data_IF_868545366571
#
_entry.id   IF_868545366571
#
_cell.length_a   1.000
_cell.length_b   1.000
_cell.length_c   1.000
_cell.angle_alpha   90.00
_cell.angle_beta   90.00
_cell.angle_gamma   90.00
#
_symmetry.space_group_name_H-M   'P 1'
#
loop_
_entity.id
_entity.type
_entity.pdbx_description
1 polymer ?
#
# COMPACT_ATOMS: atom_id res chain seq x y z
N UNK A 1 -28.14 -16.44 -89.70
CA UNK A 1 -28.77 -16.42 -88.57
C UNK A 1 -28.49 -17.65 -87.90
N UNK A 2 -27.86 -17.55 -86.63
CA UNK A 2 -28.27 -18.54 -85.70
C UNK A 2 -27.48 -18.28 -84.27
N UNK A 3 -27.42 -17.37 -83.54
CA UNK A 3 -27.08 -17.27 -82.45
C UNK A 3 -26.46 -17.70 -81.74
N UNK A 4 -25.47 -18.46 -81.39
CA UNK A 4 -24.96 -19.46 -79.96
C UNK A 4 -25.00 -18.91 -78.94
N UNK A 5 -25.34 -18.71 -78.20
CA UNK A 5 -25.31 -18.43 -76.63
C UNK A 5 -24.12 -19.08 -75.77
N UNK A 6 -24.11 -18.05 -74.69
CA UNK A 6 -22.67 -17.97 -73.90
C UNK A 6 -22.57 -19.46 -72.47
N UNK A 7 -22.76 -21.01 -73.37
CA UNK A 7 -22.88 -21.68 -71.83
C UNK A 7 -21.52 -21.76 -71.02
N UNK A 8 -20.40 -21.37 -71.52
CA UNK A 8 -19.44 -20.96 -70.87
C UNK A 8 -19.46 -20.20 -69.45
N UNK A 9 -20.13 -19.14 -69.88
CA UNK A 9 -20.41 -17.97 -68.68
C UNK A 9 -21.32 -18.41 -67.55
N UNK A 10 -22.06 -19.28 -67.49
CA UNK A 10 -22.81 -19.79 -67.02
C UNK A 10 -21.94 -20.68 -65.51
N UNK A 11 -21.18 -21.53 -66.21
CA UNK A 11 -20.71 -22.58 -65.31
C UNK A 11 -19.55 -21.99 -64.75
N UNK A 12 -18.68 -20.89 -65.23
CA UNK A 12 -17.41 -20.43 -64.75
C UNK A 12 -18.05 -19.20 -63.29
N UNK A 13 -19.59 -18.73 -63.34
CA UNK A 13 -20.30 -18.08 -62.07
C UNK A 13 -20.41 -18.74 -61.44
N UNK A 14 -20.87 -19.84 -61.07
CA UNK A 14 -21.56 -21.33 -60.44
C UNK A 14 -20.62 -21.58 -59.71
N UNK A 15 -19.42 -21.70 -60.14
CA UNK A 15 -18.00 -22.06 -59.71
C UNK A 15 -17.24 -21.21 -58.80
N UNK A 16 -17.30 -19.96 -59.62
CA UNK A 16 -16.86 -18.77 -58.27
C UNK A 16 -17.82 -18.54 -57.22
N UNK A 17 -18.87 -18.59 -57.71
CA UNK A 17 -20.30 -18.07 -56.13
C UNK A 17 -19.80 -19.40 -54.94
N UNK A 18 -19.67 -20.40 -55.43
CA UNK A 18 -19.52 -21.23 -54.28
C UNK A 18 -18.30 -21.90 -53.74
N UNK A 19 -16.54 -21.23 -54.37
CA UNK A 19 -15.69 -20.72 -53.61
C UNK A 19 -15.95 -19.43 -52.64
N UNK A 20 -16.91 -18.28 -52.95
CA UNK A 20 -17.02 -17.35 -52.31
C UNK A 20 -18.05 -18.03 -51.06
N UNK A 21 -18.88 -18.26 -51.22
CA UNK A 21 -19.58 -19.10 -49.91
C UNK A 21 -18.83 -19.70 -49.27
N UNK A 22 -17.63 -20.73 -49.38
CA UNK A 22 -16.91 -21.63 -48.70
C UNK A 22 -16.10 -20.53 -48.12
N UNK A 23 -14.97 -19.76 -48.65
CA UNK A 23 -14.23 -18.44 -47.89
C UNK A 23 -14.96 -18.13 -46.71
N UNK A 24 -16.39 -17.23 -47.13
CA UNK A 24 -17.35 -16.46 -46.09
C UNK A 24 -17.57 -17.55 -44.85
N UNK A 25 -17.71 -18.93 -45.13
CA UNK A 25 -18.18 -19.55 -43.92
C UNK A 25 -16.78 -19.74 -43.17
N UNK A 26 -15.69 -19.79 -43.34
CA UNK A 26 -14.11 -20.24 -43.17
C UNK A 26 -13.84 -18.95 -42.25
N UNK A 27 -14.11 -17.69 -42.87
CA UNK A 27 -13.74 -16.34 -42.00
C UNK A 27 -15.32 -16.45 -40.97
N UNK A 28 -16.21 -16.96 -41.19
CA UNK A 28 -17.26 -16.50 -39.97
C UNK A 28 -17.21 -17.72 -38.57
N UNK A 29 -16.39 -18.75 -39.25
CA UNK A 29 -15.96 -19.54 -38.36
C UNK A 29 -14.65 -18.84 -37.32
N UNK A 30 -13.56 -18.95 -38.22
CA UNK A 30 -12.67 -17.80 -37.31
C UNK A 30 -12.90 -16.58 -36.30
N UNK A 31 -13.52 -15.72 -37.42
CA UNK A 31 -14.04 -14.97 -36.16
C UNK A 31 -14.95 -15.43 -34.89
N UNK A 32 -15.62 -16.40 -35.27
CA UNK A 32 -16.25 -16.92 -34.13
C UNK A 32 -14.78 -17.32 -32.50
N UNK A 33 -14.46 -18.31 -33.20
CA UNK A 33 -13.29 -18.76 -32.39
C UNK A 33 -12.38 -17.96 -32.01
N UNK A 34 -12.15 -16.33 -32.10
CA UNK A 34 -11.58 -15.08 -31.87
C UNK A 34 -12.20 -14.65 -30.45
N UNK A 35 -13.81 -14.63 -30.61
CA UNK A 35 -14.55 -14.00 -30.03
C UNK A 35 -15.13 -15.07 -28.82
N UNK A 36 -14.94 -16.45 -29.02
CA UNK A 36 -14.69 -17.69 -27.83
C UNK A 36 -13.22 -17.15 -26.95
N UNK A 37 -12.20 -17.20 -27.63
CA UNK A 37 -10.84 -16.92 -26.78
C UNK A 37 -10.64 -15.30 -26.47
N UNK A 38 -11.56 -14.70 -26.88
CA UNK A 38 -11.86 -13.33 -26.26
C UNK A 38 -12.44 -13.17 -24.90
N UNK A 39 -13.85 -13.28 -25.75
CA UNK A 39 -14.96 -13.87 -24.13
C UNK A 39 -13.80 -14.91 -23.04
N UNK A 40 -13.52 -15.91 -23.39
CA UNK A 40 -12.91 -16.43 -22.36
C UNK A 40 -11.87 -15.93 -21.57
N UNK A 41 -10.97 -14.89 -22.04
CA UNK A 41 -9.34 -14.45 -21.64
C UNK A 41 -10.50 -13.50 -20.76
N UNK A 42 -11.81 -12.25 -21.39
CA UNK A 42 -12.38 -11.51 -20.36
C UNK A 42 -13.22 -12.29 -19.40
N UNK A 43 -13.64 -13.46 -19.50
CA UNK A 43 -13.98 -13.87 -18.08
C UNK A 43 -13.17 -14.58 -16.87
N UNK A 44 -11.97 -15.10 -17.50
CA UNK A 44 -10.58 -15.20 -16.63
C UNK A 44 -10.12 -13.95 -16.29
N UNK A 45 -10.17 -13.17 -16.72
CA UNK A 45 -9.40 -11.85 -16.16
C UNK A 45 -10.27 -10.87 -14.99
N UNK A 46 -11.35 -11.25 -15.73
CA UNK A 46 -12.64 -10.59 -14.27
C UNK A 46 -12.26 -11.59 -13.36
N UNK A 47 -13.07 -12.41 -13.81
CA UNK A 47 -12.74 -13.90 -12.33
C UNK A 47 -11.15 -13.59 -11.71
N UNK A 48 -10.43 -13.63 -12.23
CA UNK A 48 -8.87 -13.39 -11.40
C UNK A 48 -9.17 -11.63 -10.73
N UNK A 49 -9.80 -10.95 -11.28
CA UNK A 49 -9.59 -9.19 -10.75
C UNK A 49 -10.52 -9.63 -9.27
N UNK A 50 -11.95 -10.05 -9.36
CA UNK A 50 -12.60 -10.20 -8.30
C UNK A 50 -12.28 -11.21 -7.57
N UNK A 51 -11.22 -12.49 -7.70
CA UNK A 51 -10.36 -13.26 -6.63
C UNK A 51 -9.70 -12.50 -5.91
N UNK A 52 -8.77 -11.44 -6.37
CA UNK A 52 -7.65 -10.79 -6.04
C UNK A 52 -7.29 -10.54 -4.40
N UNK A 53 -8.76 -9.58 -4.62
CA UNK A 53 -9.02 -9.28 -3.10
C UNK A 53 -8.87 -10.01 -2.07
N UNK A 54 -9.45 -11.42 -2.67
CA UNK A 54 -9.28 -12.35 -1.44
C UNK A 54 -8.80 -13.11 -1.28
N UNK A 55 -7.72 -13.09 -2.48
CA UNK A 55 -6.06 -13.90 -2.42
C UNK A 55 -5.45 -13.32 -1.25
N UNK A 56 -5.62 -11.66 -2.13
CA UNK A 56 -4.09 -10.90 -1.03
C UNK A 56 -4.78 -10.77 0.78
N UNK A 57 -5.91 -11.02 1.02
CA UNK A 57 -6.27 -11.00 2.44
C UNK A 57 -5.85 -12.38 2.47
N UNK A 58 -6.22 -13.56 2.66
CA UNK A 58 -5.67 -14.88 2.58
C UNK A 58 -4.04 -14.54 2.64
N UNK A 59 -3.57 -14.43 1.73
CA UNK A 59 -1.94 -14.33 1.81
C UNK A 59 -1.33 -13.25 1.99
N UNK A 60 -1.94 -12.29 2.91
CA UNK A 60 -1.36 -11.49 3.32
C UNK A 60 -0.10 -11.62 4.04
N UNK A 61 0.05 -12.69 4.95
CA UNK A 61 1.05 -13.11 5.39
C UNK A 61 2.38 -13.13 5.06
N UNK A 62 2.41 -13.23 3.43
CA UNK A 62 3.55 -13.28 2.52
C UNK A 62 3.30 -12.03 1.48
N UNK A 63 2.12 -11.56 0.81
CA UNK A 63 2.11 -10.43 -0.10
C UNK A 63 2.41 -8.91 0.65
N UNK A 64 1.89 -8.43 2.13
CA UNK A 64 2.61 -7.32 3.66
C UNK A 64 3.89 -7.98 2.99
N UNK A 65 4.82 -8.53 3.46
CA UNK A 65 6.01 -8.47 3.66
C UNK A 65 6.77 -7.96 1.98
N UNK A 66 5.91 -8.58 0.80
CA UNK A 66 6.88 -8.97 -0.38
C UNK A 66 6.73 -7.10 -1.04
N UNK A 67 5.04 -6.53 -0.49
CA UNK A 67 5.20 -5.42 -1.02
C UNK A 67 5.84 -4.03 -0.31
N UNK A 68 5.82 -4.18 0.86
CA UNK A 68 6.33 -3.78 1.81
C UNK A 68 8.26 -3.81 1.36
N UNK A 69 8.54 -4.69 1.28
CA UNK A 69 9.98 -5.02 0.52
C UNK A 69 10.37 -4.38 -0.92
N UNK A 70 9.45 -4.55 -1.98
CA UNK A 70 9.29 -3.53 -2.84
C UNK A 70 9.42 -2.12 -3.00
N UNK A 71 8.57 -1.79 -1.93
CA UNK A 71 8.35 -0.26 -1.80
C UNK A 71 10.03 -0.01 -0.91
N UNK A 72 10.02 -0.73 -0.11
CA UNK A 72 11.39 -0.20 0.50
C UNK A 72 12.46 -0.49 -0.51
N UNK A 73 12.60 -1.15 -1.34
CA UNK A 73 13.46 -1.31 -2.10
C UNK A 73 14.22 -0.66 -3.11
N UNK A 74 12.41 0.64 -3.35
CA UNK A 74 12.31 1.42 -4.52
C UNK A 74 12.68 2.68 -3.29
N UNK A 75 12.65 2.88 -2.73
CA UNK A 75 12.63 4.31 -1.57
C UNK A 75 14.10 4.22 -1.32
N UNK A 76 14.99 2.64 -1.02
CA UNK A 76 16.38 2.83 -0.29
C UNK A 76 17.12 2.68 -1.54
N UNK A 77 16.83 2.60 -2.51
CA UNK A 77 17.73 2.10 -3.86
C UNK A 77 18.81 3.48 -3.96
N UNK A 78 18.05 4.71 -3.98
CA UNK A 78 19.17 5.76 -3.96
C UNK A 78 19.92 5.87 -3.62
N UNK A 79 19.40 5.73 -1.91
CA UNK A 79 20.54 5.88 -0.75
C UNK A 79 21.98 4.80 -0.89
N UNK A 80 21.56 3.70 -0.84
CA UNK A 80 22.41 2.41 -1.72
C UNK A 80 22.77 2.52 -2.54
N UNK A 81 22.32 2.85 -3.68
CA UNK A 81 23.42 3.37 -5.03
C UNK A 81 24.38 4.56 -4.55
N UNK A 82 24.10 5.73 -3.57
CA UNK A 82 25.34 6.72 -3.25
C UNK A 82 26.09 6.32 -2.16
N UNK A 83 25.96 4.83 -1.45
CA UNK A 83 26.75 4.09 -0.57
C UNK A 83 27.65 3.45 -1.44
N UNK A 84 27.14 2.97 -2.64
CA UNK A 84 28.00 1.79 -3.31
C UNK A 84 28.81 3.21 -4.17
N UNK A 85 28.64 4.26 -4.77
CA UNK A 85 29.08 4.98 -5.51
C UNK A 85 30.41 5.34 -4.53
N UNK A 86 30.53 5.55 -3.22
CA UNK A 86 31.73 6.16 -1.95
C UNK A 86 32.67 4.73 -2.20
N UNK A 87 32.93 3.98 -3.26
CA UNK A 87 33.43 2.29 -3.39
C UNK A 87 33.29 1.45 -2.57
N UNK A 88 31.98 1.18 -1.86
CA UNK A 88 31.74 0.28 -0.55
C UNK A 88 31.12 -0.88 -1.61
N UNK A 89 31.32 -2.02 -1.43
CA UNK A 89 30.91 -3.07 -2.40
C UNK A 89 29.18 -3.67 -2.28
N UNK A 90 28.52 -3.42 -3.25
CA UNK A 90 27.42 -3.42 -3.47
C UNK A 90 26.69 -4.06 -2.39
N UNK A 91 26.84 -5.15 -1.72
CA UNK A 91 26.42 -5.55 -0.66
C UNK A 91 26.40 -5.21 0.42
N UNK A 92 27.38 -4.35 0.91
CA UNK A 92 28.00 -3.79 2.20
C UNK A 92 26.75 -2.32 2.29
N UNK A 93 26.66 -1.66 1.11
CA UNK A 93 26.28 -0.66 0.69
C UNK A 93 24.17 -1.03 1.10
N UNK A 94 23.69 -2.02 0.49
CA UNK A 94 22.02 -2.17 0.65
C UNK A 94 22.33 -2.54 2.11
N UNK A 95 22.74 -3.33 2.65
CA UNK A 95 22.67 -3.81 3.98
C UNK A 95 22.62 -2.52 4.89
N UNK A 96 23.49 -1.78 5.07
CA UNK A 96 24.21 -0.39 5.01
C UNK A 96 22.70 0.63 5.39
N UNK A 97 22.51 0.69 3.75
CA UNK A 97 20.88 1.58 4.03
C UNK A 97 19.92 0.97 4.64
N UNK A 98 19.76 -0.46 4.64
CA UNK A 98 18.35 -1.19 5.40
C UNK A 98 18.66 -0.92 6.67
N UNK A 99 19.65 -1.13 7.37
CA UNK A 99 19.95 -0.84 8.71
C UNK A 99 20.31 0.34 9.07
N UNK A 100 20.59 1.32 8.71
CA UNK A 100 20.19 2.83 8.65
C UNK A 100 19.15 3.27 8.95
N UNK A 101 17.87 2.75 7.51
CA UNK A 101 16.64 3.46 7.44
C UNK A 101 15.80 2.47 8.84
N UNK A 102 16.24 1.47 9.09
CA UNK A 102 15.18 0.97 10.28
C UNK A 102 15.87 1.84 11.73
N UNK A 103 17.27 2.10 11.92
CA UNK A 103 17.55 2.84 12.59
C UNK A 103 16.91 4.00 12.59
N UNK A 104 15.91 5.14 12.08
CA UNK A 104 15.72 6.15 11.80
C UNK A 104 14.42 5.75 12.41
N UNK A 105 13.74 4.51 11.71
CA UNK A 105 12.27 4.44 11.99
C UNK A 105 12.04 4.09 13.86
N UNK A 106 13.34 3.24 14.10
CA UNK A 106 13.28 2.73 15.57
C UNK A 106 13.40 4.34 16.28
N UNK A 107 14.27 5.29 15.54
CA UNK A 107 14.31 6.29 16.68
C UNK A 107 13.24 7.47 16.71
N UNK A 108 12.72 7.63 15.28
CA UNK A 108 11.66 8.06 15.15
C UNK A 108 10.25 7.93 16.11
N UNK A 109 9.97 6.27 16.21
CA UNK A 109 9.37 5.75 17.13
C UNK A 109 9.59 6.41 18.57
N UNK A 110 10.80 5.58 18.75
CA UNK A 110 11.28 6.21 20.45
C UNK A 110 10.61 7.40 20.82
N UNK A 111 11.19 8.27 20.05
CA UNK A 111 10.62 10.15 20.27
C UNK A 111 9.29 10.56 20.44
N UNK A 112 8.44 9.59 19.68
CA UNK A 112 7.20 9.49 19.33
C UNK A 112 6.47 8.71 20.68
N UNK A 113 6.74 8.33 21.06
CA UNK A 113 6.68 7.02 22.08
C UNK A 113 6.64 7.68 23.22
N UNK A 114 7.77 8.26 23.51
CA UNK A 114 8.43 8.62 25.06
C UNK A 114 6.94 9.81 25.31
N UNK A 115 6.45 10.84 24.96
CA UNK A 115 5.22 11.49 25.25
C UNK A 115 4.22 10.65 25.24
N UNK A 116 3.98 9.87 24.65
CA UNK A 116 2.71 9.14 24.12
C UNK A 116 2.46 8.15 25.75
N UNK A 117 3.35 7.50 26.16
CA UNK A 117 3.60 6.68 27.35
C UNK A 117 3.14 7.83 28.61
N UNK A 118 4.25 8.89 28.64
CA UNK A 118 3.59 9.71 29.11
C UNK A 118 2.20 10.50 29.82
N UNK A 119 1.69 10.83 28.07
CA UNK A 119 0.19 10.96 28.86
C UNK A 119 -0.18 9.83 29.18
N UNK A 120 -0.24 8.34 28.64
CA UNK A 120 -0.96 7.39 29.69
C UNK A 120 -0.87 7.36 31.11
N UNK A 121 0.10 7.54 31.67
CA UNK A 121 0.58 7.50 32.93
C UNK A 121 -0.13 8.61 33.59
N UNK A 122 -0.27 9.72 33.00
CA UNK A 122 -1.08 10.90 33.26
C UNK A 122 -2.51 11.05 32.93
N UNK A 123 -3.08 9.76 32.81
CA UNK A 123 -4.62 9.13 32.61
C UNK A 123 -5.06 9.52 33.73
N UNK A 124 -4.84 8.61 34.97
CA UNK A 124 -5.35 8.49 36.35
C UNK A 124 -5.04 9.90 36.90
N UNK A 125 -4.27 10.75 36.72
CA UNK A 125 -4.56 12.45 37.47
C UNK A 125 -5.41 12.99 36.98
N UNK A 126 -5.47 13.20 35.45
CA UNK A 126 -6.67 13.70 34.59
C UNK A 126 -8.05 13.13 35.08
N UNK A 127 -8.32 11.74 34.98
CA UNK A 127 -9.45 11.88 35.43
C UNK A 127 -9.75 11.70 36.58
N UNK A 128 -9.16 12.37 37.64
CA UNK A 128 -9.35 12.93 38.74
C UNK A 128 -9.96 14.43 38.79
N UNK A 129 -9.15 15.01 38.26
CA UNK A 129 -9.46 16.22 38.03
C UNK A 129 -10.79 16.45 37.06
N UNK A 130 -10.63 15.69 36.16
CA UNK A 130 -11.85 15.87 35.16
C UNK A 130 -13.28 15.30 36.10
N UNK A 131 -13.28 14.40 36.95
CA UNK A 131 -13.98 13.96 37.78
C UNK A 131 -14.28 14.92 38.58
N UNK A 132 -13.49 16.09 39.13
CA UNK A 132 -14.09 16.89 40.39
C UNK A 132 -14.63 17.95 39.14
N UNK A 133 -14.44 18.25 38.23
CA UNK A 133 -15.21 19.39 36.93
C UNK A 133 -16.33 18.81 36.21
N UNK A 134 -16.29 17.48 36.32
CA UNK A 134 -17.48 16.85 35.78
C UNK A 134 -18.95 16.66 37.53
N UNK A 135 -18.39 16.93 38.66
CA UNK A 135 -19.16 16.34 39.36
C UNK A 135 -19.57 18.39 39.59
N UNK A 136 -19.02 19.07 39.71
CA UNK A 136 -19.43 20.47 39.43
C UNK A 136 -19.84 20.85 38.57
N UNK A 137 -20.31 20.35 36.99
CA UNK A 137 -20.50 20.58 35.82
C UNK A 137 -22.23 19.58 36.53
N UNK A 138 -22.12 18.10 36.78
CA UNK A 138 -23.42 17.63 37.18
C UNK A 138 -24.05 18.45 38.28
N UNK A 139 -23.33 18.84 39.63
CA UNK A 139 -23.84 19.28 40.56
C UNK A 139 -24.88 21.04 39.89
N UNK A 140 -24.36 21.30 38.81
CA UNK A 140 -25.09 22.80 38.55
C UNK A 140 -26.20 21.77 37.14
N UNK A 141 -25.88 20.93 36.74
CA UNK A 141 -27.03 20.33 35.67
C UNK A 141 -28.00 19.30 36.43
N UNK A 142 -27.58 19.26 37.58
CA UNK A 142 -28.26 18.00 38.94
C UNK A 142 -30.12 18.57 38.99
N UNK A 143 -30.39 19.95 38.55
CA UNK A 143 -31.83 20.44 38.38
C UNK A 143 -32.53 20.07 36.82
N UNK A 144 -31.68 19.74 35.86
CA UNK A 144 -31.97 19.18 35.02
C UNK A 144 -32.08 17.44 34.92
N UNK A 145 -31.38 17.26 36.08
CA UNK A 145 -31.78 15.35 35.96
C UNK A 145 -32.53 15.30 36.78
N UNK A 146 -32.84 15.81 37.70
CA UNK A 146 -34.31 16.04 38.86
C UNK A 146 -35.72 16.20 38.03
N UNK A 147 -35.22 17.35 37.01
CA UNK A 147 -36.69 17.80 36.20
C UNK A 147 -37.17 16.34 35.09
N UNK A 148 -35.91 15.75 34.35
CA UNK A 148 -36.02 14.66 33.49
C UNK A 148 -36.75 13.49 34.20
N UNK A 149 -36.05 13.08 35.51
CA UNK A 149 -36.29 12.00 36.53
C UNK A 149 -37.85 12.19 36.72
N UNK A 150 -38.48 13.18 37.13
CA UNK A 150 -39.91 13.69 37.22
C UNK A 150 -40.51 13.09 36.08
N UNK A 151 -39.91 14.07 34.97
CA UNK A 151 -40.34 13.63 33.70
C UNK A 151 -40.25 11.87 33.16
N UNK A 152 -39.34 11.27 33.15
CA UNK A 152 -39.33 10.08 32.58
C UNK A 152 -40.23 8.83 34.18
N UNK A 153 -39.91 9.63 35.19
CA UNK A 153 -41.35 8.61 36.10
C UNK A 153 -42.42 8.65 35.52
N UNK A 154 -43.35 9.69 34.68
CA UNK A 154 -44.03 9.96 34.05
C UNK A 154 -44.54 9.05 33.48
N UNK A 155 -42.86 8.75 32.39
CA UNK A 155 -42.65 7.90 31.19
C UNK A 155 -42.18 6.75 31.23
N UNK A 156 -41.47 6.04 32.33
CA UNK A 156 -41.50 4.81 32.11
C UNK A 156 -40.13 4.19 31.44
N UNK A 157 -39.35 5.37 31.38
CA UNK A 157 -38.41 4.57 30.36
C UNK A 157 -36.63 4.59 31.24
N UNK A 158 -36.10 2.98 31.50
CA UNK A 158 -34.96 2.89 31.91
C UNK A 158 -33.72 2.98 31.04
N UNK A 159 -32.58 3.56 30.68
CA UNK A 159 -31.78 3.50 29.63
C UNK A 159 -30.60 2.50 30.11
N UNK A 160 -30.04 1.61 28.84
CA UNK A 160 -29.32 0.86 28.53
C UNK A 160 -27.64 1.33 28.98
N UNK A 161 -26.87 0.41 28.99
CA UNK A 161 -25.24 0.71 29.30
C UNK A 161 -24.48 -0.21 28.53
N UNK A 162 -23.93 0.32 27.40
CA UNK A 162 -22.72 0.19 26.72
C UNK A 162 -21.26 -0.02 27.09
N UNK A 163 -20.91 -1.11 26.71
CA UNK A 163 -19.29 -1.23 27.48
C UNK A 163 -18.35 -2.07 26.11
N UNK A 164 -17.49 -0.90 25.60
CA UNK A 164 -16.52 -0.84 24.56
C UNK A 164 -15.20 -1.90 25.22
N UNK A 165 -15.22 -3.04 23.84
CA UNK A 165 -14.12 -3.70 24.21
C UNK A 165 -12.66 -2.91 23.92
N UNK A 166 -12.20 -2.95 24.56
CA UNK A 166 -10.43 -1.93 24.48
C UNK A 166 -9.82 -3.25 23.85
N UNK A 167 -9.88 -3.05 22.21
CA UNK A 167 -9.05 -3.93 21.18
C UNK A 167 -7.49 -3.35 21.73
N UNK A 168 -6.40 -4.36 21.73
CA UNK A 168 -5.49 -3.94 21.88
C UNK A 168 -4.83 -3.22 21.25
N UNK A 169 -4.31 -2.03 21.52
CA UNK A 169 -3.23 -1.26 21.01
C UNK A 169 -2.47 -1.46 20.04
N UNK A 170 -2.01 -0.97 18.64
CA UNK A 170 -1.23 -1.04 17.84
C UNK A 170 0.48 -1.31 18.24
N UNK A 171 0.68 0.04 19.69
CA UNK A 171 1.03 0.55 20.18
C UNK A 171 1.63 -0.46 21.51
N UNK A 172 0.71 -1.67 21.75
CA UNK A 172 1.05 -2.36 23.05
C UNK A 172 1.43 -4.13 22.29
N UNK A 173 1.02 -4.46 21.12
CA UNK A 173 1.83 -5.17 20.01
C UNK A 173 2.87 -4.80 19.84
N UNK A 174 3.72 -3.89 19.80
CA UNK A 174 4.72 -3.32 19.17
C UNK A 174 5.88 -2.86 20.88
N UNK A 175 5.64 -2.85 21.62
CA UNK A 175 6.15 -2.28 23.25
C UNK A 175 6.26 -3.67 23.33
N UNK A 176 5.32 -5.06 23.56
CA UNK A 176 5.78 -6.51 23.53
C UNK A 176 5.92 -6.52 21.87
N UNK A 177 6.97 -6.55 21.34
CA UNK A 177 7.27 -7.17 19.89
C UNK A 177 7.60 -9.01 20.19
N UNK A 178 6.33 -8.83 19.55
CA UNK A 178 5.62 -10.67 19.42
C UNK A 178 6.74 -11.05 18.69
N UNK A 179 7.05 -12.84 18.97
CA UNK A 179 8.13 -13.25 17.92
C UNK A 179 8.13 -13.57 16.45
N UNK A 180 6.62 -13.31 16.55
CA UNK A 180 6.11 -13.21 14.94
C UNK A 180 6.19 -11.87 14.42
N UNK A 181 6.18 -10.87 15.00
CA UNK A 181 6.77 -9.31 14.28
C UNK A 181 8.33 -9.18 13.92
N UNK A 182 8.91 -9.70 14.86
CA UNK A 182 10.22 -9.77 15.15
C UNK A 182 10.99 -10.68 13.70
N UNK A 183 9.60 -11.99 13.08
CA UNK A 183 10.17 -12.72 12.22
C UNK A 183 9.33 -11.99 10.98
N UNK A 184 8.39 -11.39 10.54
CA UNK A 184 8.00 -10.23 9.62
C UNK A 184 8.91 -9.48 9.25
N UNK A 185 9.19 -8.62 10.07
CA UNK A 185 10.17 -7.43 10.12
C UNK A 185 11.64 -8.21 9.27
N UNK A 186 12.21 -9.16 9.89
CA UNK A 186 13.38 -9.68 9.57
C UNK A 186 13.26 -10.26 7.86
N UNK A 187 12.36 -11.21 7.92
CA UNK A 187 11.48 -11.76 6.38
C UNK A 187 11.36 -10.64 5.48
N UNK A 188 10.86 -9.19 5.64
CA UNK A 188 10.68 -8.18 5.21
C UNK A 188 11.95 -7.57 4.64
N UNK A 189 13.15 -7.58 5.91
CA UNK A 189 14.35 -6.89 5.40
C UNK A 189 15.14 -8.00 4.33
N UNK A 190 15.02 -9.24 4.57
CA UNK A 190 15.59 -10.12 4.27
C UNK A 190 15.29 -9.97 2.35
N UNK A 191 13.76 -9.58 2.07
CA UNK A 191 13.21 -9.31 1.09
C UNK A 191 13.53 -8.25 0.02
N UNK A 192 14.07 -7.20 0.81
CA UNK A 192 14.48 -5.94 0.55
C UNK A 192 15.69 -5.73 0.12
N UNK A 193 16.41 -6.82 1.30
CA UNK A 193 17.65 -6.93 0.42
C UNK A 193 17.74 -7.36 -0.95
N UNK A 194 17.38 -8.73 -1.07
CA UNK A 194 17.35 -9.20 -1.85
C UNK A 194 16.60 -8.51 -3.35
N UNK A 195 16.04 -7.94 -3.02
CA UNK A 195 15.50 -7.22 -4.29
C UNK A 195 16.64 -6.22 -4.33
N UNK A 196 16.82 -5.46 -3.71
CA UNK A 196 17.55 -4.51 -3.99
C UNK A 196 19.09 -5.03 -4.86
N UNK A 197 19.56 -5.76 -4.27
CA UNK A 197 20.49 -6.81 -5.31
C UNK A 197 20.13 -7.15 -6.52
N UNK A 198 18.84 -8.05 -6.09
CA UNK A 198 18.41 -7.91 -7.31
C UNK A 198 18.31 -7.34 -8.82
N UNK A 199 18.19 -6.22 -8.73
CA UNK A 199 18.04 -4.72 -9.61
C UNK A 199 19.50 -4.44 -10.04
N UNK A 200 20.41 -4.65 -9.61
CA UNK A 200 21.80 -4.09 -9.93
C UNK A 200 22.29 -5.83 -10.48
N UNK A 201 22.00 -6.36 -10.17
CA UNK A 201 22.90 -7.95 -11.50
C UNK A 201 21.70 -7.65 -12.46
N UNK A 202 20.07 -7.46 -12.66
CA UNK A 202 19.35 -7.04 -13.24
C UNK A 202 20.22 -6.03 -14.69
N UNK A 203 20.11 -4.61 -14.08
CA UNK A 203 20.79 -3.85 -14.89
C UNK A 203 22.29 -4.21 -15.39
N UNK A 204 22.89 -4.97 -15.53
CA UNK A 204 24.19 -5.52 -15.81
C UNK A 204 24.03 -6.56 -16.93
N UNK A 205 22.62 -7.66 -16.97
CA UNK A 205 22.83 -8.61 -17.83
C UNK A 205 21.59 -7.70 -18.63
N UNK A 206 20.95 -6.65 -18.66
CA UNK A 206 19.94 -5.82 -19.95
C UNK A 206 21.43 -5.60 -20.68
N UNK A 207 22.52 -4.68 -20.39
CA UNK A 207 23.44 -4.44 -20.80
C UNK A 207 24.03 -5.57 -22.11
N UNK A 208 24.23 -6.91 -21.85
CA UNK A 208 25.04 -8.07 -22.40
C UNK A 208 23.92 -8.33 -23.57
N UNK A 209 22.71 -8.88 -23.07
CA UNK A 209 21.50 -9.24 -24.12
C UNK A 209 20.92 -9.13 -24.75
N UNK A 210 21.40 -8.50 -26.25
CA UNK A 210 20.49 -8.13 -27.06
C UNK A 210 19.34 -8.73 -27.95
N UNK A 211 19.41 -10.01 -27.61
CA UNK A 211 18.54 -11.09 -27.83
C UNK A 211 16.96 -11.19 -27.38
N UNK A 212 16.65 -10.67 -26.26
CA UNK A 212 15.54 -11.04 -26.02
C UNK A 212 14.53 -10.08 -26.34
N UNK A 213 13.15 -10.53 -26.81
CA UNK A 213 12.25 -9.34 -27.43
C UNK A 213 11.93 -7.85 -26.94
N UNK A 214 12.30 -7.06 -27.71
CA UNK A 214 12.50 -5.37 -27.44
C UNK A 214 11.42 -5.08 -26.83
N UNK A 215 10.42 -5.44 -26.74
CA UNK A 215 8.86 -5.29 -25.97
C UNK A 215 9.17 -5.49 -24.31
N UNK A 216 9.86 -6.45 -23.71
CA UNK A 216 10.30 -6.66 -22.88
C UNK A 216 11.01 -5.71 -21.91
N UNK A 217 11.75 -5.67 -22.91
CA UNK A 217 13.15 -4.77 -22.27
C UNK A 217 12.87 -3.12 -21.96
N UNK A 218 11.81 -3.11 -23.08
CA UNK A 218 11.17 -1.35 -22.79
C UNK A 218 10.49 -1.42 -21.74
N UNK A 219 9.47 -2.48 -21.29
CA UNK A 219 8.74 -2.51 -20.54
C UNK A 219 9.37 -2.57 -19.09
N UNK A 220 10.72 -3.47 -19.12
CA UNK A 220 11.34 -2.93 -17.87
C UNK A 220 12.26 -1.38 -17.83
N UNK A 221 12.42 -1.30 -18.97
CA UNK A 221 12.83 -0.03 -18.91
C UNK A 221 11.83 1.31 -18.13
N UNK A 222 10.80 1.05 -18.76
CA UNK A 222 9.58 2.29 -18.56
C UNK A 222 9.15 2.06 -16.41
N UNK A 223 9.34 0.74 -16.56
CA UNK A 223 9.09 0.16 -15.30
C UNK A 223 10.37 0.63 -13.51
N UNK A 224 10.97 0.48 -14.24
CA UNK A 224 12.57 1.46 -13.53
C UNK A 224 12.70 2.84 -13.87
N UNK A 225 12.03 3.40 -14.76
CA UNK A 225 12.11 4.64 -15.04
C UNK A 225 11.31 5.44 -14.13
N UNK A 226 10.08 4.84 -13.90
CA UNK A 226 8.73 4.85 -12.68
C UNK A 226 8.93 5.31 -11.73
N UNK A 227 10.16 3.84 -11.76
CA UNK A 227 10.37 3.52 -9.77
C UNK A 227 11.17 4.58 -9.32
N UNK A 228 12.59 4.87 -10.08
CA UNK A 228 13.25 5.89 -9.94
C UNK A 228 13.02 7.32 -9.34
N UNK A 229 11.59 7.80 -10.24
CA UNK A 229 10.79 9.14 -10.41
C UNK A 229 9.92 8.94 -8.76
N UNK A 230 9.50 7.78 -8.59
CA UNK A 230 8.90 7.70 -7.56
C UNK A 230 10.04 7.46 -6.06
N UNK A 231 11.09 6.75 -5.82
CA UNK A 231 11.85 6.90 -5.07
C UNK A 231 12.69 8.75 -5.01
N UNK A 232 12.88 9.17 -5.88
CA UNK A 232 13.08 10.56 -5.93
C UNK A 232 12.05 11.51 -5.27
N UNK A 233 10.57 11.30 -5.53
CA UNK A 233 9.54 11.89 -5.15
C UNK A 233 9.42 11.51 -3.40
N UNK A 234 9.87 10.71 -3.21
CA UNK A 234 9.10 9.89 -1.45
C UNK A 234 10.79 10.79 -0.92
N UNK A 235 11.90 10.58 -1.26
CA UNK A 235 13.20 10.92 -1.07
C UNK A 235 12.75 12.99 -0.94
N UNK A 236 12.80 13.17 -1.77
CA UNK A 236 12.61 14.73 -1.76
C UNK A 236 11.31 15.13 -0.74
N UNK A 237 10.39 14.86 -0.39
CA UNK A 237 9.38 14.90 0.19
C UNK A 237 9.32 14.34 1.81
N UNK A 238 10.60 13.07 1.82
CA UNK A 238 11.22 12.74 3.49
C UNK A 238 12.02 13.96 3.77
N UNK A 239 12.72 14.57 3.33
CA UNK A 239 13.62 15.85 3.20
C UNK A 239 13.12 16.72 3.91
N UNK A 240 12.18 17.44 3.07
CA UNK A 240 10.92 18.56 3.62
C UNK A 240 10.79 17.88 4.86
N UNK A 241 10.02 16.80 5.18
CA UNK A 241 9.47 16.89 5.94
C UNK A 241 10.02 16.58 7.21
N UNK A 242 11.36 15.95 7.25
CA UNK A 242 12.34 16.12 8.19
C UNK A 242 12.96 17.60 8.53
N UNK A 243 13.19 18.67 7.54
CA UNK A 243 13.59 20.20 7.61
C UNK A 243 12.19 20.69 8.89
N UNK A 244 10.75 20.14 7.99
CA UNK A 244 9.99 20.87 8.82
C UNK A 244 10.37 20.48 10.32
N UNK A 245 9.73 19.36 10.48
CA UNK A 245 10.06 18.39 12.02
C UNK A 245 11.35 19.13 12.43
N UNK A 246 12.28 19.71 11.98
CA UNK A 246 13.77 19.81 12.99
C UNK A 246 13.65 21.32 13.27
N UNK A 247 12.56 22.15 12.40
CA UNK A 247 12.02 23.77 12.35
C UNK A 247 11.18 23.63 13.84
N UNK A 248 10.00 22.62 14.22
CA UNK A 248 9.08 22.48 14.47
C UNK A 248 9.42 21.80 15.91
N UNK A 249 10.50 21.24 16.12
CA UNK A 249 11.07 20.63 17.30
C UNK A 249 11.91 22.24 17.84
N UNK A 250 12.50 22.25 17.01
CA UNK A 250 13.56 23.44 18.07
C UNK A 250 12.65 24.56 18.38
N UNK A 251 11.66 24.66 17.37
CA UNK A 251 10.64 26.04 17.60
C UNK A 251 9.67 25.30 19.23
N UNK A 252 9.21 24.60 19.30
CA UNK A 252 8.94 24.29 20.66
C UNK A 252 9.92 24.06 21.52
N UNK A 253 11.34 23.95 21.34
CA UNK A 253 12.55 23.76 22.68
C UNK A 253 12.77 25.33 22.95
N UNK A 254 12.60 26.46 21.88
CA UNK A 254 12.70 27.86 22.31
C UNK A 254 12.00 28.34 22.85
N UNK A 255 10.26 27.83 22.99
CA UNK A 255 9.41 28.39 23.47
C UNK A 255 9.06 27.73 24.69
N UNK A 256 9.93 27.28 25.75
CA UNK A 256 9.98 26.12 27.06
C UNK A 256 9.08 25.05 26.91
N UNK A 257 9.84 23.93 26.34
CA UNK A 257 9.39 22.07 26.25
C UNK A 257 9.14 22.01 27.88
N UNK A 258 7.52 21.99 28.30
CA UNK A 258 7.25 21.83 29.70
C UNK A 258 6.31 21.49 30.03
N UNK A 259 5.90 20.93 29.20
CA UNK A 259 4.83 19.60 29.33
C UNK A 259 3.65 19.86 28.81
N UNK A 260 2.14 18.90 29.31
CA UNK A 260 0.97 18.84 28.64
C UNK A 260 0.31 20.43 29.17
N UNK A 261 0.71 20.91 29.29
CA UNK A 261 -0.02 22.54 29.89
C UNK A 261 -0.28 23.35 28.83
N UNK A 262 0.36 23.62 27.79
CA UNK A 262 0.65 24.57 27.11
C UNK A 262 -0.44 24.31 25.86
N UNK A 263 -1.18 22.80 25.64
CA UNK A 263 -2.41 22.61 24.82
C UNK A 263 -3.39 22.53 25.80
N UNK A 264 -4.26 23.97 26.09
CA UNK A 264 -5.13 24.56 26.68
C UNK A 264 -5.95 23.91 27.13
N UNK A 265 -6.20 23.18 28.47
CA UNK A 265 -7.63 22.48 28.83
C UNK A 265 -8.64 23.52 28.54
#
# INVERSE_FOLDING_TARGET
>A
MDTNPPVKAEAQTSTTEQDAARSSRRMAFAEQELRLISALVLLLGIGLLLALPFVLTIGSVVFLPLVTALLLSILLSPLADKLSAHGVPNILASLGALTFFFAIVVLALALVLQPAVAMFDNVPAMTERAGERFVQLRDQFSWLAMANRELAALMGQSDPREVVLASPSVLEQLAFATPSVLLEVLLTLLMAFFMIQSRVKLRRRLLFDRTSSSASVKAAQVMREVQDRVAAYILTVGWINAGVGVVVATGAWLVGGGGPGMWGG
#
